data_IF_127977336571
#
_entry.id   IF_127977336571
#
_cell.length_a   1.000
_cell.length_b   1.000
_cell.length_c   1.000
_cell.angle_alpha   90.00
_cell.angle_beta   90.00
_cell.angle_gamma   90.00
#
_symmetry.space_group_name_H-M   'P 1'
#
loop_
_entity.id
_entity.type
_entity.pdbx_description
1 polymer ?
#
# COMPACT_ATOMS: atom_id res chain seq x y z
N UNK A 1 2.04 15.57 12.23
CA UNK A 1 2.88 14.60 11.39
C UNK A 1 1.24 14.14 11.05
N UNK A 2 1.52 12.93 9.86
CA UNK A 2 0.60 12.33 9.21
C UNK A 2 0.71 10.98 9.24
N UNK A 3 0.29 10.06 9.88
CA UNK A 3 0.44 8.57 9.76
C UNK A 3 0.11 8.13 7.73
N UNK A 4 1.35 7.42 7.27
CA UNK A 4 0.45 6.74 5.77
C UNK A 4 0.57 5.48 6.36
N UNK A 5 -0.19 4.57 5.60
CA UNK A 5 -0.47 3.52 5.83
C UNK A 5 -0.23 2.88 4.08
N UNK A 6 0.79 2.58 4.05
CA UNK A 6 1.24 1.38 2.84
C UNK A 6 1.10 -0.28 3.01
N UNK A 7 0.81 -0.30 1.83
CA UNK A 7 0.24 -1.84 1.65
C UNK A 7 0.25 -2.40 0.47
N UNK A 8 1.09 -2.20 -0.61
CA UNK A 8 2.40 -2.61 -1.86
C UNK A 8 3.42 -2.10 -1.91
N UNK A 9 4.23 -1.97 -3.22
CA UNK A 9 5.34 -1.62 -3.19
C UNK A 9 6.03 -0.62 -1.86
N UNK A 10 5.23 0.50 -1.52
CA UNK A 10 5.76 0.86 -0.56
C UNK A 10 5.80 0.51 0.90
N UNK A 11 5.99 -0.69 1.13
CA UNK A 11 6.29 -1.75 2.00
C UNK A 11 7.42 -1.66 2.41
N UNK A 12 8.24 -1.91 1.25
CA UNK A 12 9.74 -1.76 1.17
C UNK A 12 10.41 -0.18 1.90
N UNK A 13 11.07 -0.26 3.13
CA UNK A 13 11.18 0.97 3.78
C UNK A 13 12.53 1.41 2.55
N UNK A 14 13.10 0.41 1.64
CA UNK A 14 14.16 1.19 1.16
C UNK A 14 13.40 2.17 0.21
N UNK A 15 12.67 1.71 -0.55
CA UNK A 15 11.87 2.46 -1.67
C UNK A 15 11.35 3.82 -1.10
N UNK A 16 10.53 3.38 0.45
CA UNK A 16 9.95 4.98 1.00
C UNK A 16 10.94 5.97 1.41
N UNK A 17 12.79 5.38 1.65
CA UNK A 17 13.44 6.39 1.55
C UNK A 17 14.29 7.39 0.96
N UNK A 18 14.14 6.47 -0.64
CA UNK A 18 13.84 7.11 -2.21
C UNK A 18 12.53 8.36 -2.30
N UNK A 19 11.68 7.82 -1.71
CA UNK A 19 10.65 8.48 -2.28
C UNK A 19 9.86 10.00 -0.99
N UNK A 20 10.47 9.71 0.56
CA UNK A 20 10.04 9.98 1.24
C UNK A 20 11.21 10.10 2.22
N UNK A 21 11.93 10.63 2.27
CA UNK A 21 13.49 10.49 3.14
C UNK A 21 13.34 10.88 4.54
N UNK A 22 12.72 11.97 4.95
CA UNK A 22 12.28 12.55 6.32
C UNK A 22 11.44 11.94 6.83
N UNK A 23 10.72 10.25 6.25
CA UNK A 23 9.71 9.71 6.39
C UNK A 23 9.91 8.45 7.47
N UNK A 24 10.10 8.38 8.66
CA UNK A 24 10.95 6.76 8.75
C UNK A 24 9.67 6.09 8.80
N UNK A 25 9.77 4.60 8.88
CA UNK A 25 8.88 3.70 9.41
C UNK A 25 8.82 3.68 10.82
N UNK A 26 7.60 3.71 11.16
CA UNK A 26 6.95 3.81 12.50
C UNK A 26 6.53 2.91 13.36
N UNK A 27 5.99 1.76 12.19
CA UNK A 27 4.94 0.51 13.14
C UNK A 27 5.01 -0.02 11.53
N UNK A 28 4.29 -1.75 12.21
CA UNK A 28 2.96 -2.32 10.82
C UNK A 28 2.23 -2.55 11.44
N UNK A 29 0.62 -3.28 10.98
CA UNK A 29 -0.25 -3.17 11.29
C UNK A 29 -1.48 -4.09 10.44
N UNK A 30 -2.82 -3.77 10.64
CA UNK A 30 -3.36 -4.56 9.65
C UNK A 30 -4.83 -3.53 9.84
N UNK A 31 -5.26 -3.42 8.13
CA UNK A 31 -6.39 -2.58 7.64
C UNK A 31 -7.08 -3.91 7.84
N UNK A 32 -8.50 -4.11 9.05
CA UNK A 32 -8.76 -4.92 8.67
C UNK A 32 -10.36 -4.41 8.03
N UNK A 33 -11.41 -5.47 7.64
CA UNK A 33 -11.81 -5.13 6.93
C UNK A 33 -11.97 -5.07 5.18
N UNK A 34 -10.74 -4.73 4.79
CA UNK A 34 -10.49 -5.06 3.52
C UNK A 34 -9.64 -5.70 2.86
N UNK A 35 -9.47 -5.43 1.74
CA UNK A 35 -8.66 -6.82 0.95
C UNK A 35 -7.73 -6.04 -0.39
N UNK A 36 -6.37 -6.65 -0.07
CA UNK A 36 -5.68 -6.29 -1.65
C UNK A 36 -6.07 -6.69 -2.70
N UNK A 37 -6.10 -5.69 -3.53
CA UNK A 37 -6.92 -6.19 -5.43
C UNK A 37 -6.04 -5.31 -5.90
N UNK A 38 -6.53 -5.48 -7.54
CA UNK A 38 -5.60 -4.72 -8.18
C UNK A 38 -6.68 -3.56 -9.34
N UNK A 39 -6.42 -3.02 -10.19
CA UNK A 39 -7.54 -2.14 -10.89
C UNK A 39 -6.74 -1.46 -12.22
N UNK A 40 -7.44 -0.55 -12.62
CA UNK A 40 -7.03 0.49 -13.12
C UNK A 40 -5.81 -0.08 -14.60
N UNK A 41 -5.55 -1.09 -15.39
CA UNK A 41 -4.84 -2.00 -16.35
C UNK A 41 -4.65 -0.79 -17.74
N UNK A 42 -5.52 0.14 -17.48
CA UNK A 42 -5.56 1.39 -18.30
C UNK A 42 -4.47 2.18 -18.12
N UNK A 43 -4.19 2.21 -16.72
CA UNK A 43 -3.48 3.77 -16.16
C UNK A 43 -2.14 3.03 -15.81
N UNK A 44 -1.87 1.74 -15.50
CA UNK A 44 -0.54 1.15 -15.26
C UNK A 44 0.28 0.80 -16.74
N UNK A 45 1.29 0.61 -16.10
CA UNK A 45 2.39 0.86 -17.89
C UNK A 45 2.50 -0.82 -17.88
N UNK A 46 2.37 -2.17 -16.48
CA UNK A 46 2.23 -3.46 -17.11
C UNK A 46 1.32 -3.78 -16.51
N UNK A 47 0.01 -3.47 -16.57
CA UNK A 47 -1.00 -4.15 -15.99
C UNK A 47 -1.89 -3.43 -14.66
N UNK A 48 -2.41 -4.20 -13.74
CA UNK A 48 -3.13 -3.34 -13.21
C UNK A 48 -2.53 -2.93 -11.85
N UNK A 49 -2.83 -2.09 -11.54
CA UNK A 49 -2.31 -1.39 -10.17
C UNK A 49 -2.54 -2.03 -8.67
N UNK A 50 -1.91 -2.20 -7.89
CA UNK A 50 -2.73 -2.39 -6.52
C UNK A 50 -3.45 -1.63 -5.73
N UNK A 51 -4.56 -2.25 -5.41
CA UNK A 51 -4.97 -1.25 -4.58
C UNK A 51 -6.13 -2.25 -3.49
N UNK A 52 -6.98 -0.98 -2.81
CA UNK A 52 -7.53 -2.25 -1.70
C UNK A 52 -8.79 -1.15 -1.77
N UNK A 53 -10.03 -2.72 -1.33
CA UNK A 53 -11.42 -2.59 -1.52
C UNK A 53 -12.19 -3.57 -0.39
N UNK A 54 -13.34 -2.43 0.48
CA UNK A 54 -13.68 -2.92 1.02
C UNK A 54 -14.24 -4.60 1.46
N UNK A 55 -13.63 -5.20 2.50
CA UNK A 55 -14.19 -6.72 2.28
C UNK A 55 -13.92 -7.54 3.98
N UNK A 56 -15.33 -7.62 4.29
CA UNK A 56 -15.47 -7.35 5.84
C UNK A 56 -14.84 -8.88 7.10
N UNK A 57 -14.81 -10.03 5.55
CA UNK A 57 -14.06 -10.92 6.04
C UNK A 57 -12.25 -10.95 5.94
N UNK A 58 -11.56 -9.45 5.71
CA UNK A 58 -10.34 -9.34 4.89
C UNK A 58 -9.50 -8.63 6.16
N UNK A 59 -8.45 -8.49 5.78
CA UNK A 59 -7.19 -7.38 5.83
C UNK A 59 -6.12 -7.77 5.22
N UNK A 60 -5.37 -6.69 5.52
CA UNK A 60 -4.30 -5.85 4.41
C UNK A 60 -3.52 -5.62 5.60
N UNK A 61 -2.09 -6.13 5.20
CA UNK A 61 -0.82 -6.18 6.14
C UNK A 61 -0.37 -4.93 5.68
N UNK A 62 -0.10 -3.39 6.40
CA UNK A 62 0.40 -2.43 6.25
C UNK A 62 1.53 -2.24 6.87
N UNK A 63 2.27 -1.31 6.74
CA UNK A 63 3.91 -0.63 7.16
C UNK A 63 3.15 0.86 7.41
N UNK A 64 3.47 1.38 8.76
CA UNK A 64 3.23 2.57 8.86
C UNK A 64 4.32 3.65 8.39
N UNK A 65 4.15 5.23 8.19
CA UNK A 65 5.72 5.63 8.13
C UNK A 65 4.73 7.24 8.64
N UNK A 66 5.43 7.64 9.31
CA UNK A 66 5.58 9.57 9.86
C UNK A 66 5.66 10.08 8.64
N UNK A 67 4.89 10.58 8.31
CA UNK A 67 5.14 11.26 6.71
C UNK A 67 5.61 13.09 7.64
N UNK A 68 6.57 12.89 6.92
CA UNK A 68 7.14 14.70 7.42
C UNK A 68 6.07 15.42 6.25
N UNK A 69 5.55 16.59 6.44
CA UNK A 69 4.74 17.51 5.77
C UNK A 69 5.36 18.30 4.56
N UNK A 70 7.15 17.79 4.38
CA UNK A 70 8.18 18.29 3.48
C UNK A 70 8.15 16.84 1.77
N UNK A 71 7.44 16.14 2.58
CA UNK A 71 7.61 14.64 2.00
C UNK A 71 5.97 14.69 0.94
N UNK A 72 5.50 14.90 1.65
CA UNK A 72 3.86 14.67 1.55
C UNK A 72 3.33 15.04 -0.01
N UNK A 73 3.68 16.43 -0.68
CA UNK A 73 4.01 16.60 -2.17
C UNK A 73 4.64 15.87 -2.50
N UNK A 74 5.74 15.25 -2.76
CA UNK A 74 6.45 13.79 -3.24
C UNK A 74 6.01 12.97 -3.49
N UNK A 75 5.14 12.16 -2.34
CA UNK A 75 4.57 11.36 -1.97
C UNK A 75 3.38 11.47 -3.10
N UNK A 76 2.69 12.48 -3.33
CA UNK A 76 1.52 12.68 -4.16
C UNK A 76 1.55 12.86 -5.53
N UNK A 77 2.99 13.02 -6.02
CA UNK A 77 3.35 13.09 -7.26
C UNK A 77 3.62 11.46 -7.55
N UNK A 78 4.90 11.26 -7.06
CA UNK A 78 4.90 9.85 -6.96
C UNK A 78 3.60 8.76 -6.89
N UNK A 79 2.37 8.94 -6.04
CA UNK A 79 1.12 8.24 -6.87
C UNK A 79 0.84 8.95 -7.24
N UNK A 80 1.05 9.70 -8.06
CA UNK A 80 0.25 10.16 -9.26
C UNK A 80 -0.90 10.92 -8.83
N UNK A 81 -1.31 11.33 -7.82
CA UNK A 81 -2.30 12.45 -7.35
C UNK A 81 -2.68 13.15 -8.32
N UNK A 82 -1.70 14.11 -8.74
CA UNK A 82 -2.25 15.28 -9.46
C UNK A 82 -2.45 14.77 -11.24
N UNK A 83 -2.33 13.51 -11.01
CA UNK A 83 -3.10 12.64 -12.68
C UNK A 83 -4.11 12.34 -12.38
N UNK A 84 -5.11 12.11 -11.16
CA UNK A 84 -6.32 11.38 -11.23
C UNK A 84 -5.67 9.65 -10.93
N UNK A 85 -4.72 9.24 -10.80
CA UNK A 85 -4.14 7.58 -10.51
C UNK A 85 -4.83 7.16 -9.45
N UNK A 86 -4.38 7.85 -8.02
CA UNK A 86 -4.95 7.79 -6.88
C UNK A 86 -4.84 8.85 -5.93
N UNK A 87 -5.92 8.54 -5.25
CA UNK A 87 -6.49 9.25 -3.82
C UNK A 87 -6.13 9.43 -2.19
N UNK A 88 -6.14 10.49 -1.61
CA UNK A 88 -5.90 9.76 -0.66
C UNK A 88 -7.35 9.65 0.44
N UNK A 89 -7.16 8.74 1.21
CA UNK A 89 -7.96 8.05 2.13
C UNK A 89 -7.82 7.98 3.68
N UNK A 90 -8.76 8.02 4.39
CA UNK A 90 -8.41 8.20 5.52
C UNK A 90 -8.87 6.53 6.06
N UNK A 91 -8.10 5.93 7.01
CA UNK A 91 -8.12 4.67 7.03
C UNK A 91 -7.89 4.47 9.26
N UNK A 92 -8.78 3.50 9.71
CA UNK A 92 -8.50 3.46 10.75
C UNK A 92 -7.32 1.97 10.74
N UNK A 93 -5.74 1.68 10.97
CA UNK A 93 -5.04 0.73 10.85
C UNK A 93 -5.26 0.10 12.38
N UNK A 94 -5.05 -1.25 12.57
CA UNK A 94 -5.03 -1.73 13.88
C UNK A 94 -3.54 -2.24 13.90
N UNK A 95 -3.00 -1.34 14.74
CA UNK A 95 -1.55 -2.12 15.72
C UNK A 95 -1.82 -2.95 16.78
N UNK A 96 -0.18 -3.31 17.25
CA UNK A 96 -0.15 -3.65 18.37
C UNK A 96 -0.53 -3.09 19.30
N UNK A 97 -0.27 -1.76 19.43
CA UNK A 97 -0.38 -0.71 20.66
C UNK A 97 -2.21 -0.23 20.11
N UNK A 98 -2.91 -0.50 19.72
CA UNK A 98 -4.12 -0.15 19.01
C UNK A 98 -4.62 0.60 17.64
N UNK A 99 -5.55 0.85 17.75
CA UNK A 99 -6.05 1.77 16.42
C UNK A 99 -5.52 3.05 16.23
N UNK A 100 -5.01 3.44 14.96
CA UNK A 100 -4.12 4.47 14.77
C UNK A 100 -4.68 5.29 13.21
N UNK A 101 -5.22 6.42 13.62
CA UNK A 101 -5.97 6.96 12.13
C UNK A 101 -4.63 7.22 11.38
N UNK A 102 -4.47 6.85 9.57
CA UNK A 102 -3.57 7.23 8.65
C UNK A 102 -4.40 7.39 7.24
N UNK A 103 -3.60 7.72 7.09
CA UNK A 103 -3.89 8.05 5.40
C UNK A 103 -3.31 6.78 4.32
N UNK A 104 -3.72 7.08 3.07
CA UNK A 104 -3.24 5.44 2.41
C UNK A 104 -3.89 6.42 0.79
N UNK A 105 -3.28 5.74 -0.16
CA UNK A 105 -3.70 6.11 -1.66
C UNK A 105 -4.21 4.52 -2.22
N UNK A 106 -5.59 5.44 -2.37
CA UNK A 106 -6.72 4.23 -3.07
C UNK A 106 -6.76 4.32 -4.65
N UNK A 107 -6.38 3.90 -5.56
CA UNK A 107 -6.89 3.85 -6.60
C UNK A 107 -8.39 4.98 -7.01
N UNK A 108 -8.09 5.89 -7.70
CA UNK A 108 -9.10 6.68 -8.63
C UNK A 108 -9.39 5.31 -10.31
N UNK A 109 -10.13 3.94 -9.59
CA UNK A 109 -10.51 3.38 -10.98
C UNK A 109 -11.32 2.11 -10.39
N UNK A 110 -11.80 1.02 -11.57
CA UNK A 110 -12.45 0.39 -10.96
C UNK A 110 -11.67 -0.87 -10.79
N UNK A 111 -12.06 -1.77 -9.88
CA UNK A 111 -11.33 -3.05 -9.88
C UNK A 111 -11.69 -3.94 -10.52
N UNK A 112 -10.39 -4.80 -10.61
CA UNK A 112 -10.15 -5.78 -11.80
C UNK A 112 -8.80 -5.72 -12.58
N UNK A 113 -8.56 -6.68 -13.33
CA UNK A 113 -7.04 -6.89 -14.28
C UNK A 113 -6.45 -7.94 -13.05
N UNK A 114 -4.98 -8.40 -13.86
CA UNK A 114 -4.54 -9.08 -13.49
C UNK A 114 -2.62 -7.99 -13.81
N UNK A 115 -2.31 -8.08 -11.96
CA UNK A 115 -0.84 -7.62 -11.92
C UNK A 115 0.15 -8.15 -12.62
N UNK A 116 1.30 -7.73 -13.48
CA UNK A 116 2.16 -8.91 -13.97
C UNK A 116 2.68 -9.18 -12.99
N UNK A 117 3.35 -10.97 -13.07
CA UNK A 117 4.19 -11.63 -11.84
C UNK A 117 5.25 -10.92 -11.49
N UNK A 118 5.85 -10.14 -12.17
CA UNK A 118 7.15 -9.19 -11.66
C UNK A 118 7.03 -7.96 -10.26
N UNK A 119 5.78 -7.93 -10.37
CA UNK A 119 4.67 -6.74 -9.61
C UNK A 119 4.27 -7.31 -8.93
N UNK A 120 2.97 -8.47 -8.60
CA UNK A 120 2.91 -9.54 -7.91
C UNK A 120 4.18 -9.86 -6.83
N UNK A 121 5.59 -10.17 -7.47
CA UNK A 121 6.34 -10.29 -6.56
C UNK A 121 6.84 -9.40 -6.02
N UNK A 122 7.01 -8.31 -6.56
CA UNK A 122 7.45 -6.82 -5.58
C UNK A 122 6.70 -6.68 -4.27
N UNK A 123 5.29 -6.29 -4.52
CA UNK A 123 4.86 -6.81 -3.68
C UNK A 123 5.06 -7.52 -2.39
N UNK A 124 5.15 -8.74 -2.62
CA UNK A 124 5.67 -9.93 -1.81
C UNK A 124 6.57 -9.59 -1.23
N UNK A 125 7.68 -9.08 -1.81
CA UNK A 125 9.17 -9.08 -1.66
C UNK A 125 9.05 -8.10 -0.28
N UNK A 126 8.12 -6.85 -0.82
CA UNK A 126 8.27 -5.67 0.14
C UNK A 126 7.14 -6.14 1.00
N UNK A 127 6.32 -7.04 0.98
CA UNK A 127 5.20 -7.29 2.60
C UNK A 127 6.58 -8.14 3.33
N UNK A 128 7.39 -9.25 3.07
CA UNK A 128 8.35 -10.10 3.71
C UNK A 128 9.83 -9.43 4.21
N UNK A 129 9.90 -7.88 3.65
CA UNK A 129 11.12 -7.24 4.17
C UNK A 129 10.17 -6.02 5.37
N UNK A 130 8.98 -5.58 5.14
CA UNK A 130 8.42 -5.23 6.34
C UNK A 130 8.14 -5.93 7.07
N UNK A 131 8.21 -7.55 7.46
CA UNK A 131 8.24 -8.47 8.45
C UNK A 131 6.61 -9.10 8.36
N UNK A 132 5.75 -8.74 7.22
CA UNK A 132 4.59 -9.45 7.40
C UNK A 132 4.15 -10.94 7.62
N UNK A 133 3.69 -11.99 8.27
CA UNK A 133 3.19 -12.94 8.35
C UNK A 133 4.02 -13.94 6.99
N UNK A 134 4.43 -15.41 6.96
CA UNK A 134 4.70 -15.92 6.18
C UNK A 134 3.73 -16.40 5.25
N UNK A 135 2.39 -16.48 5.95
CA UNK A 135 1.14 -16.96 5.17
C UNK A 135 0.40 -15.89 4.68
N UNK A 136 0.89 -14.54 5.08
CA UNK A 136 0.29 -13.57 4.20
C UNK A 136 1.09 -13.58 2.99
N UNK A 137 2.47 -13.48 2.77
CA UNK A 137 3.38 -12.78 2.50
C UNK A 137 2.92 -14.56 1.09
N UNK A 138 2.97 -15.69 1.09
CA UNK A 138 2.76 -16.62 0.27
C UNK A 138 1.33 -16.77 -0.40
N UNK A 139 0.11 -16.20 0.74
CA UNK A 139 -1.11 -15.78 -0.34
C UNK A 139 -0.61 -14.88 -0.77
N UNK A 140 -0.46 -13.62 -1.19
CA UNK A 140 0.53 -12.90 -2.14
C UNK A 140 0.84 -13.24 -3.30
N UNK A 141 2.08 -14.17 -2.96
CA UNK A 141 2.89 -15.14 -4.53
C UNK A 141 2.14 -15.84 -5.11
N UNK A 142 0.72 -16.20 -4.51
CA UNK A 142 -0.40 -17.24 -4.87
C UNK A 142 -1.38 -16.81 -6.06
N UNK A 143 -1.23 -15.31 -5.86
CA UNK A 143 -2.60 -14.77 -6.40
C UNK A 143 -1.91 -14.65 -7.88
N UNK A 144 -3.35 -15.04 -8.78
CA UNK A 144 -3.18 -14.93 -10.15
C UNK A 144 -2.47 -13.67 -10.59
N UNK A 145 -1.79 -13.80 -11.83
CA UNK A 145 -0.74 -12.83 -12.03
C UNK A 145 -0.61 -12.81 -13.65
#
# INVERSE_FOLDING_TARGET
MSLYAAYAGNLDARLMTRRAPHSPMRSTGWLNGWRLTFGGEQMGWEGALATVVEAPRSQVFVALYDLAPMDEDSMDRWEGVGLDIYRRMRVRVHTLDGEEPAWMYVLNGYEGGLPSARYLGEIADAAESAGAPHDYVMGLRKRPC
#
